data_IF_328907033165
#
_entry.id   IF_328907033165
#
_cell.length_a   1.000
_cell.length_b   1.000
_cell.length_c   1.000
_cell.angle_alpha   90.00
_cell.angle_beta   90.00
_cell.angle_gamma   90.00
#
_symmetry.space_group_name_H-M   'P 1'
#
loop_
_entity.id
_entity.type
_entity.pdbx_description
1 polymer ?
#
# COMPACT_ATOMS: atom_id res chain seq x y z
N UNK A 1 -17.12 29.16 -20.61
CA UNK A 1 -16.35 29.51 -19.16
C UNK A 1 -17.72 29.41 -18.09
N UNK A 2 -17.55 27.58 -17.62
CA UNK A 2 -18.63 27.65 -16.75
C UNK A 2 -18.08 26.74 -15.58
N UNK A 3 -18.40 27.07 -14.43
CA UNK A 3 -17.67 26.76 -13.21
C UNK A 3 -17.89 25.26 -12.90
N UNK A 4 -16.77 24.76 -12.08
CA UNK A 4 -16.82 23.28 -11.91
C UNK A 4 -17.83 23.31 -10.78
N UNK A 5 -18.65 22.28 -10.42
CA UNK A 5 -19.26 21.69 -9.06
C UNK A 5 -18.94 21.96 -8.30
N UNK A 6 -19.13 22.90 -6.86
CA UNK A 6 -18.66 22.82 -5.55
C UNK A 6 -19.55 21.93 -4.94
N UNK A 7 -18.56 20.85 -4.49
CA UNK A 7 -18.91 20.30 -3.28
C UNK A 7 -19.74 21.10 -2.15
N UNK A 8 -20.90 20.84 -1.67
CA UNK A 8 -21.80 21.67 -0.47
C UNK A 8 -20.70 21.51 1.01
N UNK A 9 -20.05 22.59 1.35
CA UNK A 9 -18.98 23.33 2.50
C UNK A 9 -19.84 21.91 3.58
N UNK A 10 -20.56 21.51 3.85
CA UNK A 10 -21.38 20.44 4.89
C UNK A 10 -20.23 19.50 5.22
N UNK A 11 -20.37 19.25 4.29
CA UNK A 11 -20.03 17.21 4.49
C UNK A 11 -18.58 17.18 4.40
N UNK A 12 -17.54 18.23 4.60
CA UNK A 12 -15.73 18.26 4.94
C UNK A 12 -16.01 18.38 6.43
N UNK A 13 -16.89 19.33 7.04
CA UNK A 13 -17.19 19.75 8.72
C UNK A 13 -17.39 18.53 9.30
N UNK A 14 -18.20 17.43 8.75
CA UNK A 14 -18.84 16.11 9.28
C UNK A 14 -17.79 14.91 9.59
N UNK A 15 -16.75 15.24 8.67
CA UNK A 15 -15.71 13.88 9.45
C UNK A 15 -14.21 13.99 9.92
N UNK A 16 -14.37 15.23 10.34
CA UNK A 16 -13.07 16.10 11.18
C UNK A 16 -12.06 16.55 9.84
N UNK A 17 -12.13 16.01 8.97
CA UNK A 17 -10.96 16.35 7.69
C UNK A 17 -10.65 17.71 7.82
N UNK A 18 -11.50 18.64 7.97
CA UNK A 18 -10.86 20.19 8.07
C UNK A 18 -10.15 20.67 9.11
N UNK A 19 -10.26 19.74 10.40
CA UNK A 19 -8.88 20.04 11.27
C UNK A 19 -7.62 19.42 10.98
N UNK A 20 -7.83 18.35 10.11
CA UNK A 20 -6.18 17.25 9.43
C UNK A 20 -6.00 18.05 8.49
N UNK A 21 -6.66 18.95 8.15
CA UNK A 21 -6.05 19.81 6.85
C UNK A 21 -5.45 20.89 7.30
N UNK A 22 -6.38 21.42 7.72
CA UNK A 22 -5.99 23.27 8.67
C UNK A 22 -4.56 22.77 9.38
N UNK A 23 -4.85 21.85 10.07
CA UNK A 23 -3.08 21.25 11.37
C UNK A 23 -1.83 21.04 9.89
N UNK A 24 -2.31 20.27 8.84
CA UNK A 24 -1.38 20.16 7.30
C UNK A 24 -0.63 21.24 7.16
N UNK A 25 -1.47 22.52 6.94
CA UNK A 25 -1.44 23.92 6.33
C UNK A 25 -1.11 25.13 7.16
N UNK A 26 -1.39 24.25 8.60
CA UNK A 26 -0.54 24.91 9.53
C UNK A 26 1.45 24.60 9.38
N UNK A 27 1.56 23.43 9.74
CA UNK A 27 2.62 22.92 10.00
C UNK A 27 3.30 22.92 8.52
N UNK A 28 2.71 23.30 7.09
CA UNK A 28 3.18 23.77 6.15
C UNK A 28 3.56 25.21 6.09
N UNK A 29 3.23 25.86 6.55
CA UNK A 29 3.48 27.07 6.99
C UNK A 29 4.08 27.39 7.88
N UNK A 30 4.14 27.19 9.28
CA UNK A 30 5.50 26.99 10.50
C UNK A 30 6.53 26.05 9.66
N UNK A 31 6.18 25.46 8.53
CA UNK A 31 8.25 25.05 7.88
C UNK A 31 8.63 26.15 6.51
N UNK A 32 7.64 26.68 6.21
CA UNK A 32 8.19 27.83 5.15
C UNK A 32 8.29 28.85 6.00
N UNK A 33 8.21 29.74 7.00
CA UNK A 33 8.58 30.18 7.78
C UNK A 33 9.62 30.57 8.47
N UNK A 34 9.96 28.90 8.82
CA UNK A 34 11.93 28.09 9.09
C UNK A 34 12.34 27.95 7.79
N UNK A 35 12.35 27.82 6.64
CA UNK A 35 12.83 28.13 5.30
C UNK A 35 13.58 29.21 5.15
N UNK A 36 12.45 30.51 5.53
CA UNK A 36 12.77 31.71 5.05
C UNK A 36 13.32 32.10 6.46
N UNK A 37 13.49 31.95 7.67
CA UNK A 37 13.86 32.81 8.74
C UNK A 37 15.76 32.23 8.23
N UNK A 38 15.64 30.67 8.33
CA UNK A 38 17.17 30.27 7.79
C UNK A 38 17.75 31.23 6.66
N UNK A 39 16.96 31.17 5.56
CA UNK A 39 17.92 31.99 4.19
C UNK A 39 18.30 33.07 4.68
N UNK A 40 16.85 34.01 5.01
CA UNK A 40 17.39 35.57 5.51
C UNK A 40 18.71 35.56 6.62
N UNK A 41 18.84 34.73 7.64
CA UNK A 41 19.94 34.33 8.50
C UNK A 41 21.03 34.45 7.40
N UNK A 42 21.50 33.46 6.27
CA UNK A 42 22.27 33.16 5.76
C UNK A 42 22.67 34.23 4.94
N UNK A 43 22.11 35.24 4.33
CA UNK A 43 22.02 36.97 3.96
C UNK A 43 22.79 38.04 5.27
N UNK A 44 21.83 37.69 6.13
CA UNK A 44 22.70 38.38 7.29
C UNK A 44 23.89 37.93 7.74
N UNK A 45 24.30 37.08 7.53
CA UNK A 45 25.81 36.28 8.00
C UNK A 45 26.45 37.14 6.72
N UNK A 46 26.77 36.98 5.34
CA UNK A 46 27.03 37.27 4.13
C UNK A 46 27.19 39.11 4.45
N UNK A 47 26.58 39.76 5.10
CA UNK A 47 26.43 40.81 4.98
C UNK A 47 26.87 41.63 6.08
N UNK A 48 27.13 41.22 7.41
CA UNK A 48 27.53 41.12 8.42
C UNK A 48 29.16 40.69 8.35
N UNK A 49 29.95 40.02 7.39
CA UNK A 49 31.02 39.68 7.25
C UNK A 49 31.92 41.03 6.31
N UNK A 50 30.92 42.24 5.87
CA UNK A 50 30.91 43.20 4.70
C UNK A 50 31.01 44.51 5.29
N UNK A 51 30.32 44.74 6.60
CA UNK A 51 30.17 46.15 7.26
C UNK A 51 30.96 46.12 8.69
N UNK A 52 31.94 46.89 8.77
CA UNK A 52 32.18 47.50 9.94
C UNK A 52 31.34 48.17 11.40
N UNK A 53 30.13 47.61 10.90
CA UNK A 53 29.44 48.09 12.03
C UNK A 53 28.62 46.62 13.21
N UNK A 54 29.65 46.51 13.73
CA UNK A 54 29.40 45.27 14.79
C UNK A 54 27.91 45.27 15.64
N UNK A 55 27.62 46.31 16.03
CA UNK A 55 26.64 46.00 17.26
C UNK A 55 25.28 45.65 16.43
N UNK A 56 25.11 46.35 15.73
CA UNK A 56 23.45 46.68 14.94
C UNK A 56 23.25 44.80 14.20
N UNK A 57 24.27 44.84 13.21
CA UNK A 57 23.91 43.17 12.82
C UNK A 57 24.00 42.22 13.75
N UNK A 58 24.28 42.51 14.72
CA UNK A 58 24.67 41.11 15.98
C UNK A 58 23.10 41.06 16.55
N UNK A 59 22.94 42.05 16.80
CA UNK A 59 21.61 42.37 17.11
C UNK A 59 20.40 41.82 16.15
N UNK A 60 20.57 42.09 14.94
CA UNK A 60 19.37 41.59 13.92
C UNK A 60 19.84 40.16 13.77
N UNK A 61 20.67 38.97 14.27
CA UNK A 61 21.33 37.64 13.85
C UNK A 61 20.88 37.31 15.50
N UNK A 62 20.80 37.61 16.51
CA UNK A 62 19.99 37.41 17.85
C UNK A 62 18.48 37.46 17.63
N UNK A 63 18.20 38.17 17.00
CA UNK A 63 16.45 38.24 16.81
C UNK A 63 16.25 37.13 15.64
N UNK A 64 17.09 36.73 14.81
CA UNK A 64 16.81 35.76 13.77
C UNK A 64 16.81 34.14 14.21
N UNK A 65 17.76 34.06 15.13
CA UNK A 65 17.94 33.01 15.55
C UNK A 65 16.94 32.48 16.77
N UNK A 66 16.33 33.77 17.53
CA UNK A 66 15.23 33.06 18.55
C UNK A 66 14.08 33.35 17.64
N UNK A 67 14.11 33.95 16.50
CA UNK A 67 13.19 33.11 15.40
C UNK A 67 13.10 32.13 15.03
N UNK A 68 14.15 31.35 14.83
CA UNK A 68 14.71 30.04 14.37
C UNK A 68 14.26 28.97 15.33
N UNK A 69 14.29 29.38 16.68
CA UNK A 69 14.16 28.65 17.72
C UNK A 69 12.64 28.56 18.16
N UNK A 70 12.38 29.03 18.08
CA UNK A 70 10.71 29.64 18.39
C UNK A 70 9.83 28.63 17.22
N UNK A 71 10.42 28.81 16.07
CA UNK A 71 9.52 27.85 14.79
C UNK A 71 10.30 26.59 15.14
N UNK A 72 11.42 25.91 15.37
CA UNK A 72 11.36 24.84 15.48
C UNK A 72 11.24 24.26 16.89
N UNK A 73 10.81 24.58 17.91
CA UNK A 73 9.77 24.23 19.05
C UNK A 73 8.28 24.20 18.85
N UNK A 74 7.79 25.33 17.74
CA UNK A 74 6.45 25.14 17.59
C UNK A 74 6.71 23.89 16.54
N UNK A 75 7.17 23.62 15.32
CA UNK A 75 7.10 22.10 14.82
C UNK A 75 7.18 20.71 15.68
N UNK A 76 8.44 21.14 16.44
CA UNK A 76 8.24 19.81 17.49
C UNK A 76 7.18 20.03 18.03
N UNK A 77 6.45 20.88 19.00
CA UNK A 77 5.45 20.58 19.70
C UNK A 77 4.37 20.47 18.85
N UNK A 78 4.29 20.45 17.58
CA UNK A 78 3.22 20.40 16.43
C UNK A 78 3.23 18.53 16.22
N UNK A 79 4.99 18.25 16.13
CA UNK A 79 4.95 16.71 15.65
C UNK A 79 4.47 16.03 17.29
N UNK A 80 5.05 16.08 18.52
CA UNK A 80 4.90 15.62 19.45
C UNK A 80 3.58 15.92 20.13
N UNK A 81 2.60 16.95 19.67
CA UNK A 81 1.62 17.12 19.65
C UNK A 81 0.23 16.55 18.96
N UNK A 82 1.03 15.51 17.86
CA UNK A 82 -0.45 14.37 16.94
C UNK A 82 -0.73 13.96 18.32
N UNK A 83 -1.99 13.91 18.84
CA UNK A 83 -2.51 13.81 19.85
C UNK A 83 -2.84 11.55 19.35
N UNK A 84 -2.64 10.87 19.98
CA UNK A 84 -2.96 9.36 19.85
C UNK A 84 -4.31 9.93 19.53
N UNK A 85 -5.20 9.70 18.58
CA UNK A 85 -5.95 9.93 18.45
C UNK A 85 -7.53 9.71 19.62
N UNK A 86 -7.74 10.55 20.50
CA UNK A 86 -8.57 10.38 21.89
C UNK A 86 -9.66 9.36 21.27
N UNK A 87 -10.06 9.31 20.22
CA UNK A 87 -11.48 8.06 20.09
C UNK A 87 -10.40 7.41 19.83
N UNK A 88 -10.49 5.83 20.13
CA UNK A 88 -10.28 4.81 20.35
C UNK A 88 -10.46 3.93 18.90
N UNK A 89 -11.82 4.51 18.36
CA UNK A 89 -12.45 4.03 16.96
C UNK A 89 -11.16 4.55 15.97
N UNK A 90 -10.83 5.50 16.18
CA UNK A 90 -9.97 6.32 15.00
C UNK A 90 -8.18 4.96 15.03
N UNK A 91 -7.88 5.35 16.15
CA UNK A 91 -6.70 5.02 16.63
C UNK A 91 -7.00 3.43 15.89
N UNK A 92 -8.09 2.29 16.10
CA UNK A 92 -8.44 1.09 15.41
C UNK A 92 -8.57 1.63 13.95
N UNK A 93 -9.00 2.01 13.65
CA UNK A 93 -9.09 2.51 12.04
C UNK A 93 -7.81 2.68 11.79
N UNK A 94 -6.98 3.95 12.05
CA UNK A 94 -5.56 3.90 11.35
C UNK A 94 -4.49 2.89 11.58
N UNK A 95 -4.82 1.50 12.68
CA UNK A 95 -4.17 0.21 12.68
C UNK A 95 -4.79 -0.42 11.56
N UNK A 96 -5.96 -0.51 11.10
CA UNK A 96 -6.81 -1.02 10.48
C UNK A 96 -6.11 -0.90 8.32
N UNK A 97 -5.94 0.83 8.58
CA UNK A 97 -4.88 1.12 7.61
C UNK A 97 -3.88 1.28 7.12
N UNK A 98 -3.24 0.79 8.39
CA UNK A 98 -1.85 0.53 8.46
C UNK A 98 -1.28 -0.75 7.81
N UNK A 99 -2.22 -1.74 7.75
CA UNK A 99 -2.78 -3.37 7.43
C UNK A 99 -3.22 -3.11 6.10
N UNK A 100 -3.51 -1.92 5.75
CA UNK A 100 -4.75 -1.68 4.34
C UNK A 100 -3.25 -2.56 3.11
N UNK A 101 -3.45 -3.43 3.03
CA UNK A 101 -3.01 -4.09 1.54
C UNK A 101 -3.87 -4.59 0.41
N UNK A 102 -4.81 -3.93 0.46
CA UNK A 102 -5.84 -4.23 -0.33
C UNK A 102 -5.37 -3.92 -1.82
N UNK A 103 -4.82 -2.83 -2.03
CA UNK A 103 -3.95 -2.54 -3.78
C UNK A 103 -3.39 -3.67 -3.81
N UNK A 104 -2.17 -4.28 -3.17
CA UNK A 104 -1.19 -4.83 -3.56
C UNK A 104 -2.11 -7.01 -3.54
N UNK A 105 -3.09 -6.71 -2.51
CA UNK A 105 -4.05 -7.86 -2.99
C UNK A 105 -4.82 -8.27 -4.71
N UNK A 106 -5.43 -6.86 -4.77
CA UNK A 106 -6.00 -6.84 -6.35
C UNK A 106 -5.11 -6.83 -7.17
N UNK A 107 -3.46 -6.43 -6.95
CA UNK A 107 -2.51 -6.46 -8.51
C UNK A 107 -2.06 -7.86 -8.29
N UNK A 108 -1.87 -8.84 -6.81
CA UNK A 108 -1.54 -9.95 -6.87
C UNK A 108 -3.02 -10.68 -7.08
N UNK A 109 -3.78 -10.27 -7.60
CA UNK A 109 -5.05 -11.72 -8.00
C UNK A 109 -5.08 -11.26 -9.31
N UNK A 110 -4.98 -10.05 -9.84
CA UNK A 110 -4.58 -9.93 -11.52
C UNK A 110 -3.56 -10.59 -12.22
N UNK A 111 -2.15 -10.87 -11.24
CA UNK A 111 -0.97 -12.01 -11.60
C UNK A 111 -0.28 -10.89 -12.03
N UNK A 112 1.01 -11.31 -12.33
CA UNK A 112 2.26 -10.96 -12.84
C UNK A 112 2.87 -11.90 -14.19
N UNK A 113 3.77 -11.43 -14.95
CA UNK A 113 4.22 -12.37 -15.56
C UNK A 113 5.71 -12.65 -14.67
N UNK A 114 6.15 -13.59 -14.22
CA UNK A 114 7.53 -13.56 -13.60
C UNK A 114 8.24 -15.03 -13.63
N UNK A 115 9.25 -15.39 -12.97
CA UNK A 115 10.10 -16.65 -13.16
C UNK A 115 9.88 -17.38 -12.37
N UNK A 116 9.12 -18.89 -12.54
CA UNK A 116 9.40 -19.72 -12.05
C UNK A 116 10.33 -19.77 -11.76
N UNK A 117 11.18 -21.35 -11.04
CA UNK A 117 12.32 -21.98 -10.76
C UNK A 117 11.47 -23.20 -10.54
N UNK A 118 12.60 -24.19 -11.66
CA UNK A 118 11.73 -25.35 -11.35
C UNK A 118 13.26 -25.94 -10.52
N UNK A 119 12.27 -27.23 -9.83
CA UNK A 119 13.04 -27.88 -8.76
C UNK A 119 14.41 -28.91 -9.27
N UNK A 120 13.96 -29.18 -10.23
CA UNK A 120 14.71 -30.63 -10.86
C UNK A 120 15.66 -29.97 -11.35
N UNK A 121 15.65 -28.98 -11.99
CA UNK A 121 17.14 -28.45 -12.99
C UNK A 121 17.62 -27.39 -12.61
N UNK A 122 17.04 -26.24 -11.67
CA UNK A 122 17.54 -24.65 -11.45
C UNK A 122 17.18 -24.21 -12.56
N UNK A 123 16.27 -24.32 -13.67
CA UNK A 123 15.62 -23.66 -15.03
C UNK A 123 14.84 -23.02 -14.00
N UNK A 124 14.51 -21.62 -14.88
CA UNK A 124 13.49 -20.41 -14.76
C UNK A 124 12.46 -20.75 -15.66
N UNK A 125 11.33 -21.05 -15.52
CA UNK A 125 9.88 -20.74 -16.37
C UNK A 125 9.44 -19.75 -16.82
N UNK A 126 9.01 -18.52 -17.08
CA UNK A 126 8.10 -17.79 -17.68
C UNK A 126 7.05 -18.25 -17.18
N UNK A 127 6.07 -17.74 -16.34
CA UNK A 127 4.92 -17.53 -15.91
C UNK A 127 4.07 -16.78 -15.61
N UNK A 128 2.80 -16.73 -15.72
CA UNK A 128 1.95 -15.32 -15.62
C UNK A 128 1.11 -16.64 -14.20
N UNK A 129 1.11 -15.33 -13.14
CA UNK A 129 1.28 -16.16 -11.33
C UNK A 129 0.38 -15.20 -10.98
N UNK A 130 -1.02 -16.05 -10.32
CA UNK A 130 -2.01 -15.26 -10.05
C UNK A 130 -2.38 -15.92 -8.17
N UNK A 131 -2.49 -14.90 -7.25
CA UNK A 131 -3.54 -15.41 -5.88
C UNK A 131 -5.10 -15.40 -6.29
N UNK A 132 -5.62 -16.44 -5.99
CA UNK A 132 -6.46 -16.60 -5.46
C UNK A 132 -7.22 -16.55 -4.38
N UNK A 133 -7.73 -15.08 -3.58
CA UNK A 133 -8.28 -15.21 -2.65
C UNK A 133 -8.87 -16.27 -2.07
N UNK A 134 -10.39 -16.34 -2.91
CA UNK A 134 -11.56 -17.02 -2.12
C UNK A 134 -11.07 -18.13 -2.19
N UNK A 135 -10.63 -18.83 -3.51
CA UNK A 135 -9.99 -20.37 -3.15
C UNK A 135 -8.61 -20.62 -2.74
N UNK A 136 -8.17 -19.79 -1.63
CA UNK A 136 -6.60 -20.15 -0.86
C UNK A 136 -5.75 -20.57 -1.58
N UNK A 137 -5.69 -20.62 -3.53
CA UNK A 137 -4.86 -20.77 -4.01
C UNK A 137 -3.30 -19.73 -4.78
N UNK A 138 -2.61 -20.16 -4.72
CA UNK A 138 -1.48 -19.37 -6.08
C UNK A 138 -1.46 -20.44 -7.50
N UNK A 139 -2.29 -19.61 -8.32
CA UNK A 139 -2.11 -20.08 -9.33
C UNK A 139 -1.35 -19.85 -10.87
N UNK A 140 -1.01 -20.87 -11.63
CA UNK A 140 -0.06 -20.33 -12.43
C UNK A 140 0.24 -20.89 -14.30
N UNK A 141 -0.29 -20.14 -14.91
CA UNK A 141 0.09 -20.96 -16.71
C UNK A 141 1.38 -20.39 -16.89
N UNK A 142 1.11 -20.43 -18.53
CA UNK A 142 2.57 -20.13 -19.71
C UNK A 142 1.92 -18.25 -19.58
N UNK A 143 3.14 -17.63 -19.98
CA UNK A 143 2.90 -16.70 -19.33
C UNK A 143 1.63 -15.19 -20.59
N UNK A 144 1.37 -15.85 -21.83
CA UNK A 144 0.72 -15.67 -22.57
C UNK A 144 -0.63 -16.23 -22.42
N UNK A 145 -0.99 -17.39 -21.79
CA UNK A 145 -2.50 -18.19 -21.89
C UNK A 145 -3.27 -17.13 -20.38
N UNK A 146 -4.23 -17.55 -20.82
CA UNK A 146 -5.19 -16.78 -19.83
C UNK A 146 -5.74 -17.82 -18.80
N UNK A 147 -5.94 -17.61 -17.20
CA UNK A 147 -6.12 -18.88 -16.41
C UNK A 147 -7.59 -19.62 -16.73
N UNK A 148 -7.17 -20.87 -17.03
CA UNK A 148 -7.71 -21.46 -17.15
C UNK A 148 -7.97 -23.47 -16.75
N UNK A 149 -8.18 -24.47 -17.48
CA UNK A 149 -8.15 -25.62 -16.57
C UNK A 149 -6.72 -26.30 -16.62
N UNK A 150 -5.84 -25.78 -17.59
CA UNK A 150 -4.46 -26.34 -18.06
C UNK A 150 -3.58 -25.46 -16.50
N UNK A 151 -4.10 -24.68 -16.34
CA UNK A 151 -3.83 -23.63 -14.88
C UNK A 151 -2.89 -24.92 -13.60
N UNK A 152 -1.85 -24.55 -13.28
CA UNK A 152 -1.34 -25.49 -12.22
C UNK A 152 -1.59 -24.52 -10.84
N UNK A 153 -1.94 -24.62 -10.01
CA UNK A 153 -1.94 -24.52 -8.68
C UNK A 153 -1.11 -25.20 -7.69
N UNK A 154 -1.04 -24.30 -5.98
CA UNK A 154 -1.09 -24.65 -4.86
C UNK A 154 -2.02 -24.17 -4.27
N UNK A 155 -1.94 -25.09 -2.97
CA UNK A 155 -3.24 -24.86 -2.50
C UNK A 155 -2.23 -24.03 -0.99
N UNK A 156 -2.65 -22.95 -0.90
CA UNK A 156 -1.99 -21.67 0.20
C UNK A 156 -1.99 -22.73 1.77
N UNK A 157 -2.64 -23.39 2.24
CA UNK A 157 -2.85 -24.04 3.46
C UNK A 157 -2.06 -24.89 3.27
N UNK A 158 -1.61 -25.71 2.43
CA UNK A 158 -0.16 -26.49 2.73
C UNK A 158 1.25 -25.61 3.05
N UNK A 159 1.28 -24.49 2.90
CA UNK A 159 2.38 -23.72 2.66
C UNK A 159 2.62 -23.10 4.37
N UNK A 160 3.69 -23.63 5.11
CA UNK A 160 4.05 -24.27 5.94
C UNK A 160 5.21 -22.58 6.35
N UNK A 161 5.85 -22.14 5.13
CA UNK A 161 7.03 -20.95 5.36
C UNK A 161 6.80 -20.32 4.50
N UNK A 162 6.87 -19.12 4.64
CA UNK A 162 7.06 -18.05 3.22
C UNK A 162 8.34 -17.25 3.32
N UNK A 163 9.42 -17.56 2.58
CA UNK A 163 10.74 -17.31 2.64
C UNK A 163 10.65 -16.06 1.37
N UNK A 164 11.44 -14.95 1.99
CA UNK A 164 11.84 -13.86 0.82
C UNK A 164 13.09 -13.47 1.48
N UNK A 165 13.72 -12.65 0.28
CA UNK A 165 15.17 -12.01 -0.31
C UNK A 165 16.32 -13.41 0.40
N UNK A 166 17.71 -13.20 0.82
CA UNK A 166 18.47 -13.88 1.00
C UNK A 166 18.41 -15.59 1.45
N UNK A 167 16.91 -15.32 1.96
CA UNK A 167 16.15 -16.96 2.11
C UNK A 167 15.82 -17.86 1.28
N UNK A 168 15.14 -17.06 0.23
CA UNK A 168 15.06 -18.20 -0.99
C UNK A 168 15.27 -18.51 -1.43
N UNK A 169 14.82 -20.32 -2.22
CA UNK A 169 15.54 -20.87 -2.66
C UNK A 169 16.29 -19.88 -3.84
N UNK A 170 15.68 -19.68 -4.93
CA UNK A 170 16.01 -18.58 -5.77
C UNK A 170 17.23 -17.59 -5.82
N UNK A 171 17.46 -17.04 -4.98
CA UNK A 171 18.61 -16.10 -4.67
C UNK A 171 19.72 -16.85 -4.31
N UNK A 172 19.55 -18.27 -3.92
CA UNK A 172 20.82 -18.89 -3.71
C UNK A 172 20.96 -19.81 -5.27
N UNK A 173 20.27 -20.06 -6.04
CA UNK A 173 20.33 -20.14 -7.11
C UNK A 173 20.94 -19.17 -8.44
N UNK A 174 20.26 -18.74 -7.85
CA UNK A 174 20.69 -17.26 -9.07
C UNK A 174 21.31 -16.12 -8.27
N UNK A 175 22.48 -16.18 -8.07
CA UNK A 175 23.57 -15.32 -7.09
C UNK A 175 23.57 -14.10 -8.10
N UNK A 176 23.22 -14.02 -9.46
CA UNK A 176 22.83 -12.53 -10.37
C UNK A 176 22.03 -11.76 -9.93
N UNK A 177 20.79 -12.74 -9.56
CA UNK A 177 19.58 -11.94 -9.63
C UNK A 177 19.31 -11.64 -8.18
N UNK A 178 18.96 -10.52 -7.88
CA UNK A 178 18.84 -9.24 -6.53
C UNK A 178 17.64 -10.26 -5.60
N UNK A 179 18.34 -10.52 -4.57
CA UNK A 179 17.78 -11.36 -3.55
C UNK A 179 16.20 -10.65 -3.05
N UNK A 180 16.23 -9.69 -3.33
CA UNK A 180 14.98 -8.71 -2.92
C UNK A 180 13.97 -8.63 -4.06
N UNK A 181 14.20 -9.33 -5.21
CA UNK A 181 13.35 -10.36 -6.61
C UNK A 181 12.41 -11.43 -5.73
N UNK A 182 13.20 -12.09 -5.37
CA UNK A 182 12.93 -13.62 -4.66
C UNK A 182 12.07 -14.01 -4.00
N UNK A 183 11.50 -15.30 -3.86
CA UNK A 183 10.70 -15.42 -2.61
C UNK A 183 10.47 -17.03 -3.08
N UNK A 184 10.19 -17.79 -2.02
CA UNK A 184 9.90 -19.12 -1.63
C UNK A 184 8.83 -19.95 -1.05
N UNK A 185 8.10 -20.49 -1.27
CA UNK A 185 6.77 -21.14 -0.68
C UNK A 185 7.54 -22.12 -0.29
N UNK A 186 6.95 -23.05 0.92
CA UNK A 186 7.86 -24.02 1.67
C UNK A 186 7.31 -24.52 1.67
N UNK A 187 6.68 -26.21 1.35
CA UNK A 187 5.04 -26.95 1.51
C UNK A 187 5.97 -28.16 2.76
N UNK A 188 5.16 -28.99 2.77
CA UNK A 188 5.97 -30.08 3.47
C UNK A 188 6.60 -30.71 2.42
N UNK A 189 6.44 -30.91 1.15
CA UNK A 189 7.34 -32.16 0.25
C UNK A 189 8.04 -31.22 -0.80
N UNK A 190 7.89 -29.80 -0.50
CA UNK A 190 9.02 -29.17 -1.37
C UNK A 190 8.59 -27.95 -1.50
N UNK A 191 9.68 -27.11 -2.31
CA UNK A 191 9.81 -25.97 -2.01
C UNK A 191 9.14 -24.96 -3.72
N UNK A 192 8.39 -24.11 -3.63
CA UNK A 192 7.83 -23.49 -5.14
C UNK A 192 8.49 -21.73 -4.93
N UNK A 193 9.45 -21.84 -5.79
CA UNK A 193 10.70 -20.57 -5.53
C UNK A 193 9.71 -20.23 -6.99
N UNK A 194 10.34 -18.33 -6.86
CA UNK A 194 10.03 -17.54 -7.87
C UNK A 194 11.01 -16.16 -8.11
N UNK A 195 11.05 -16.12 -8.95
CA UNK A 195 11.60 -14.09 -8.84
C UNK A 195 11.13 -13.53 -10.34
N UNK A 196 10.74 -12.08 -9.06
CA UNK A 196 9.79 -11.43 -9.80
C UNK A 196 10.75 -10.12 -10.94
N UNK A 197 10.01 -9.20 -11.55
CA UNK A 197 10.65 -8.45 -12.43
C UNK A 197 10.67 -7.34 -11.96
N UNK A 198 10.14 -6.62 -10.97
CA UNK A 198 10.61 -5.47 -10.12
C UNK A 198 9.82 -5.77 -8.31
N UNK A 199 10.54 -4.78 -7.69
CA UNK A 199 10.24 -4.85 -6.18
C UNK A 199 8.55 -4.99 -6.02
N UNK A 200 8.17 -4.16 -6.98
CA UNK A 200 6.21 -3.82 -6.92
C UNK A 200 5.74 -5.26 -6.75
N UNK A 201 6.24 -5.81 -7.68
CA UNK A 201 5.66 -7.42 -7.80
C UNK A 201 5.57 -8.44 -6.56
N UNK A 202 7.18 -8.31 -6.10
CA UNK A 202 7.75 -9.14 -5.20
C UNK A 202 6.80 -8.84 -4.08
N UNK A 203 6.50 -7.42 -4.02
CA UNK A 203 5.88 -6.89 -2.66
C UNK A 203 4.29 -7.12 -2.69
N UNK A 204 3.81 -7.44 -3.73
CA UNK A 204 1.94 -7.54 -3.84
C UNK A 204 2.11 -9.37 -3.26
N UNK A 205 3.08 -9.73 -4.38
CA UNK A 205 2.98 -11.44 -3.60
C UNK A 205 3.31 -11.66 -2.29
N UNK A 206 4.18 -11.16 -1.94
CA UNK A 206 4.62 -11.40 -0.70
C UNK A 206 3.53 -10.92 0.49
N UNK A 207 3.23 -9.95 0.28
CA UNK A 207 2.39 -9.13 1.40
C UNK A 207 0.97 -9.58 1.39
N UNK A 208 0.72 -10.49 -0.08
CA UNK A 208 -1.00 -10.77 -0.51
C UNK A 208 -0.51 -12.38 0.28
N UNK A 209 0.56 -13.24 0.28
CA UNK A 209 0.31 -14.46 0.29
C UNK A 209 0.05 -14.85 1.95
N UNK A 210 1.12 -13.16 2.56
CA UNK A 210 1.35 -13.59 4.11
C UNK A 210 0.13 -13.44 4.85
N UNK A 211 -0.96 -12.54 4.25
CA UNK A 211 -2.12 -12.21 4.92
C UNK A 211 -3.35 -13.08 4.47
N UNK A 212 -3.17 -14.14 3.01
CA UNK A 212 -3.99 -15.66 3.40
C UNK A 212 -3.22 -16.71 3.91
N UNK A 213 -1.81 -16.66 4.46
CA UNK A 213 -1.72 -17.22 5.16
C UNK A 213 -1.08 -17.35 6.54
N UNK A 214 -1.78 -16.16 7.07
CA UNK A 214 -1.75 -15.95 8.86
C UNK A 214 -2.40 -16.50 9.44
N UNK A 215 -1.82 -16.99 10.51
CA UNK A 215 -1.74 -18.00 11.62
C UNK A 215 -1.61 -19.22 11.78
N UNK A 216 -0.96 -19.65 10.44
CA UNK A 216 -0.44 -21.00 9.79
C UNK A 216 1.19 -21.26 9.39
N UNK A 217 1.41 -20.23 8.45
CA UNK A 217 2.56 -19.94 8.07
C UNK A 217 3.58 -19.13 8.79
N UNK A 218 5.03 -20.05 8.49
CA UNK A 218 6.11 -18.74 9.33
C UNK A 218 6.55 -18.11 8.34
N UNK A 219 7.47 -16.95 8.64
CA UNK A 219 7.95 -16.12 7.83
C UNK A 219 6.87 -15.04 6.80
N UNK A 220 5.52 -14.90 7.60
CA UNK A 220 4.78 -13.76 6.97
C UNK A 220 4.93 -12.48 7.66
N UNK A 221 4.12 -11.40 6.30
CA UNK A 221 4.98 -9.67 6.64
C UNK A 221 3.48 -9.74 6.91
N UNK A 222 2.73 -8.85 8.41
CA UNK A 222 1.85 -8.57 8.56
C UNK A 222 1.17 -7.37 8.31
N UNK A 223 2.55 -6.21 7.97
CA UNK A 223 2.14 -5.04 7.49
C UNK A 223 3.49 -5.18 6.12
N UNK A 224 2.99 -3.57 5.70
CA UNK A 224 3.78 -2.86 4.20
C UNK A 224 5.30 -2.37 4.81
N UNK A 225 4.90 -1.94 6.53
CA UNK A 225 6.47 -1.17 6.97
C UNK A 225 7.34 -2.32 6.91
N UNK A 226 6.84 -3.83 7.94
CA UNK A 226 7.49 -5.03 8.29
C UNK A 226 8.01 -5.46 7.20
N UNK A 227 7.48 -5.47 5.89
CA UNK A 227 8.20 -5.67 4.54
C UNK A 227 9.32 -4.98 3.70
N UNK A 228 9.07 -3.77 4.23
CA UNK A 228 10.07 -2.74 3.32
C UNK A 228 11.21 -3.05 4.68
N UNK A 229 11.22 -2.72 5.85
CA UNK A 229 12.39 -3.12 7.23
C UNK A 229 12.69 -4.32 6.79
N UNK A 230 12.52 -5.35 6.79
CA UNK A 230 12.98 -6.39 6.45
C UNK A 230 13.75 -6.47 5.07
N UNK A 231 12.91 -5.92 3.94
CA UNK A 231 14.26 -5.76 2.32
C UNK A 231 15.10 -4.69 2.66
N UNK A 232 14.98 -3.86 3.75
CA UNK A 232 16.31 -2.49 3.65
C UNK A 232 17.37 -3.90 4.32
N UNK A 233 16.90 -3.96 5.48
CA UNK A 233 17.67 -5.24 6.34
C UNK A 233 18.69 -6.57 5.40
N UNK A 234 17.73 -6.31 4.64
CA UNK A 234 18.02 -7.98 3.42
C UNK A 234 19.27 -6.59 2.69
N UNK A 235 18.80 -5.34 2.44
CA UNK A 235 20.07 -4.95 1.12
C UNK A 235 20.94 -4.71 1.77
N UNK A 236 21.29 -3.93 3.30
CA UNK A 236 22.29 -3.99 4.37
C UNK A 236 23.49 -5.26 4.23
N UNK A 237 22.74 -6.29 5.24
CA UNK A 237 23.25 -7.30 4.96
C UNK A 237 24.14 -7.90 3.89
N UNK A 238 23.40 -8.01 2.67
CA UNK A 238 24.17 -8.28 1.60
C UNK A 238 25.47 -7.72 1.17
N UNK A 239 24.83 -5.96 1.32
CA UNK A 239 25.90 -5.21 0.90
C UNK A 239 27.06 -5.46 1.89
N UNK A 240 26.76 -5.37 2.89
CA UNK A 240 27.91 -5.53 4.28
C UNK A 240 28.99 -6.94 3.65
N UNK A 241 27.93 -7.50 3.78
CA UNK A 241 28.93 -8.99 2.90
C UNK A 241 29.33 -8.53 1.98
N UNK A 242 28.81 -8.10 1.01
CA UNK A 242 30.06 -7.60 -0.39
C UNK A 242 30.95 -7.08 -0.15
N UNK A 243 31.07 -6.52 0.86
CA UNK A 243 32.01 -5.57 0.95
C UNK A 243 33.34 -6.34 2.06
N UNK A 244 33.07 -6.86 2.75
CA UNK A 244 34.01 -7.80 3.73
C UNK A 244 33.66 -6.76 4.86
N UNK A 245 32.83 -6.02 4.92
CA UNK A 245 32.41 -5.06 6.20
C UNK A 245 31.61 -5.72 7.54
N UNK A 246 32.18 -5.52 8.53
CA UNK A 246 31.15 -5.72 9.63
C UNK A 246 29.78 -4.17 9.53
N UNK A 247 28.69 -4.79 9.98
CA UNK A 247 27.48 -3.92 10.22
C UNK A 247 27.82 -2.46 10.67
N UNK A 248 28.78 -2.47 11.90
CA UNK A 248 29.50 -1.74 12.22
C UNK A 248 30.44 -0.78 11.73
N UNK A 249 31.21 -1.36 10.66
CA UNK A 249 31.92 -0.31 10.35
C UNK A 249 30.94 0.08 8.88
N UNK A 250 30.00 -0.02 8.04
CA UNK A 250 29.70 0.29 7.20
C UNK A 250 28.14 2.10 7.74
N UNK A 251 28.10 1.53 9.24
CA UNK A 251 27.86 2.48 9.65
C UNK A 251 28.34 3.69 10.12
N UNK A 252 29.37 3.27 10.87
CA UNK A 252 30.81 4.00 11.28
C UNK A 252 31.23 5.05 9.72
N UNK A 253 31.73 4.49 8.70
CA UNK A 253 31.55 4.64 7.72
C UNK A 253 30.48 6.15 7.61
N UNK A 254 29.14 5.52 6.93
CA UNK A 254 28.31 6.23 7.10
C UNK A 254 28.27 7.40 7.93
N UNK A 255 29.05 7.49 9.01
CA UNK A 255 28.83 8.13 10.28
C UNK A 255 29.98 9.60 9.64
N UNK A 256 30.93 8.74 9.59
CA UNK A 256 32.10 9.78 8.90
C UNK A 256 31.81 10.53 7.59
N UNK A 257 31.21 10.35 6.22
CA UNK A 257 30.51 10.37 5.37
C UNK A 257 29.73 11.48 6.11
N UNK A 258 28.48 11.54 6.80
CA UNK A 258 27.86 12.88 6.90
C UNK A 258 28.84 13.56 7.58
N UNK A 259 29.54 13.14 8.38
CA UNK A 259 30.12 14.13 9.66
C UNK A 259 31.01 15.22 8.34
N UNK A 260 31.31 14.85 7.33
CA UNK A 260 32.47 15.68 6.33
C UNK A 260 31.44 16.68 5.48
N UNK A 261 29.77 15.99 5.59
CA UNK A 261 29.15 16.86 5.03
C UNK A 261 28.44 17.85 5.77
N UNK A 262 28.53 17.67 7.02
CA UNK A 262 28.01 18.68 8.38
C UNK A 262 29.00 19.82 7.73
N UNK A 263 28.41 21.62 8.11
CA UNK A 263 29.52 22.39 8.30
C UNK A 263 30.04 21.94 9.42
N UNK A 264 31.51 22.36 9.46
CA UNK A 264 32.21 22.35 10.75
C UNK A 264 31.66 23.06 11.98
N UNK A 265 31.05 22.48 12.76
CA UNK A 265 30.38 22.71 14.17
C UNK A 265 31.12 24.30 14.18
N UNK A 266 30.68 25.44 14.01
CA UNK A 266 31.30 26.79 14.13
C UNK A 266 31.48 26.42 15.87
N UNK A 267 32.92 25.89 16.32
CA UNK A 267 32.99 25.90 17.65
C UNK A 267 32.65 27.85 18.43
N UNK A 268 31.67 27.68 19.10
CA UNK A 268 31.10 28.75 19.43
C UNK A 268 32.07 29.22 20.75
N UNK A 269 33.17 29.82 20.07
CA UNK A 269 34.18 30.38 21.30
C UNK A 269 33.42 31.43 21.90
N UNK A 270 31.93 31.19 22.66
CA UNK A 270 31.43 31.82 23.86
C UNK A 270 32.01 31.50 24.91
N UNK A 271 33.31 32.61 25.05
CA UNK A 271 33.82 32.40 26.14
C UNK A 271 32.64 32.46 27.50
N UNK A 272 31.94 31.00 27.80
CA UNK A 272 31.71 30.67 29.15
C UNK A 272 33.21 31.10 30.01
N UNK A 273 33.60 31.94 30.40
CA UNK A 273 33.63 32.26 31.85
C UNK A 273 32.81 32.14 32.70
N UNK A 274 33.32 30.88 33.24
CA UNK A 274 32.74 30.17 34.57
C UNK A 274 32.90 31.41 35.58
N UNK A 275 32.08 32.44 35.39
CA UNK A 275 31.48 33.10 36.86
C UNK A 275 31.48 31.54 37.65
N UNK A 276 32.63 31.23 38.68
CA UNK A 276 32.41 29.90 39.65
C UNK A 276 31.50 30.48 41.12
N UNK A 277 30.75 30.41 41.31
CA UNK A 277 30.34 30.59 42.60
C UNK A 277 31.10 30.26 43.62
N UNK A 278 31.47 30.42 44.42
CA UNK A 278 32.79 30.37 45.33
C UNK A 278 31.67 29.55 46.33
N UNK A 279 31.62 28.08 46.41
CA UNK A 279 30.83 27.20 47.57
C UNK A 279 31.74 26.06 47.65
N UNK A 280 31.83 26.52 49.11
CA UNK A 280 32.80 25.75 50.13
C UNK A 280 33.18 24.08 49.93
N UNK A 281 34.01 23.93 50.17
CA UNK A 281 34.66 22.67 50.20
C UNK A 281 33.67 21.44 51.06
N UNK A 282 32.89 20.91 50.42
CA UNK A 282 32.45 18.96 50.89
C UNK A 282 32.63 18.33 50.08
N UNK A 283 33.68 17.77 50.52
CA UNK A 283 33.96 16.46 49.65
C UNK A 283 32.82 15.65 49.64
N UNK A 284 32.38 15.17 48.62
CA UNK A 284 31.60 13.86 48.60
C UNK A 284 32.21 13.25 47.46
N UNK A 285 32.77 12.24 47.98
CA UNK A 285 33.42 11.14 46.99
C UNK A 285 32.21 10.39 45.73
N UNK A 286 32.61 10.40 44.42
CA UNK A 286 32.36 10.05 43.49
C UNK A 286 31.75 8.48 43.71
N UNK A 287 30.60 8.24 43.82
CA UNK A 287 29.99 6.42 43.99
C UNK A 287 29.96 6.21 42.46
N UNK A 288 30.66 5.22 42.27
CA UNK A 288 31.50 4.40 40.66
C UNK A 288 29.53 4.30 40.47
N UNK A 289 29.06 4.28 38.71
CA UNK A 289 27.77 3.94 38.58
C UNK A 289 28.27 2.69 38.10
N UNK A 290 27.38 1.78 38.13
CA UNK A 290 27.50 0.34 38.19
C UNK A 290 26.79 0.17 37.00
N UNK A 291 27.12 -0.73 35.90
CA UNK A 291 26.30 -0.74 34.59
C UNK A 291 25.50 -1.35 34.34
N UNK A 292 25.01 -2.32 35.58
CA UNK A 292 24.00 -3.46 35.34
C UNK A 292 22.80 -2.98 36.08
N UNK A 293 22.17 -1.49 36.39
CA UNK A 293 21.21 -1.73 37.16
C UNK A 293 19.55 -1.36 36.19
N UNK A 294 20.11 -2.05 34.89
CA UNK A 294 19.00 -1.76 33.66
C UNK A 294 18.16 -3.07 33.88
N UNK A 295 18.00 -3.95 34.35
CA UNK A 295 17.40 -5.25 34.27
C UNK A 295 16.60 -5.96 35.52
N UNK A 296 16.34 -5.47 35.86
CA UNK A 296 15.04 -6.37 36.53
C UNK A 296 13.89 -5.61 37.35
N UNK A 297 13.17 -6.06 36.13
CA UNK A 297 11.64 -5.82 36.51
C UNK A 297 10.95 -7.18 35.85
N UNK A 298 10.87 -8.18 36.76
CA UNK A 298 10.08 -9.84 36.85
C UNK A 298 8.58 -9.07 37.71
N UNK A 299 7.39 -9.36 36.43
CA UNK A 299 6.46 -9.36 36.81
C UNK A 299 5.94 -10.50 37.92
N UNK A 300 5.42 -10.25 39.12
CA UNK A 300 5.15 -11.13 40.36
C UNK A 300 3.87 -11.92 39.70
N UNK A 301 3.90 -13.28 40.10
CA UNK A 301 2.86 -14.14 39.59
C UNK A 301 1.95 -14.10 40.73
N UNK A 302 0.41 -14.07 40.26
CA UNK A 302 -0.55 -14.39 40.78
C UNK A 302 -1.44 -16.16 40.31
N UNK A 303 -1.10 -16.97 41.21
CA UNK A 303 -1.46 -18.22 41.47
C UNK A 303 -3.22 -17.78 41.87
N UNK A 304 -4.06 -18.63 40.44
CA UNK A 304 -5.35 -18.74 40.78
C UNK A 304 -5.36 -20.32 40.58
N UNK A 305 -6.46 -21.07 41.12
CA UNK A 305 -6.33 -22.81 40.79
C UNK A 305 -7.94 -23.09 40.20
N UNK A 306 -7.82 -24.16 39.52
CA UNK A 306 -8.77 -24.86 38.90
C UNK A 306 -9.63 -25.26 40.28
N UNK A 307 -10.74 -26.19 40.08
CA UNK A 307 -11.25 -27.30 39.87
C UNK A 307 -12.48 -27.29 38.81
N UNK A 308 -12.50 -28.01 37.39
CA UNK A 308 -12.76 -29.78 37.16
C UNK A 308 -13.91 -29.85 36.63
N UNK A 309 -13.82 -30.91 35.70
CA UNK A 309 -15.21 -31.52 34.84
C UNK A 309 -15.99 -31.34 34.45
N UNK A 310 -16.01 -32.69 33.60
CA UNK A 310 -17.03 -33.26 32.70
C UNK A 310 -17.26 -33.08 30.93
N UNK A 311 -17.25 -34.41 30.66
CA UNK A 311 -17.26 -35.48 29.11
C UNK A 311 -17.49 -34.80 27.99
N UNK A 312 -16.82 -35.57 27.45
CA UNK A 312 -16.66 -35.78 25.65
C UNK A 312 -18.30 -36.97 25.72
N UNK A 313 -18.74 -36.90 24.45
CA UNK A 313 -18.95 -38.26 24.11
C UNK A 313 -18.57 -38.16 22.77
N UNK A 314 -18.14 -39.59 21.86
CA UNK A 314 -17.75 -40.32 20.92
C UNK A 314 -18.95 -40.41 20.10
N UNK A 315 -18.87 -40.77 18.74
CA UNK A 315 -19.82 -41.65 18.18
C UNK A 315 -19.47 -41.21 16.48
N UNK A 316 -18.46 -42.34 16.07
CA UNK A 316 -19.06 -43.27 15.02
C UNK A 316 -19.57 -42.74 13.82
N UNK A 317 -18.91 -42.61 12.62
CA UNK A 317 -19.22 -43.62 11.44
C UNK A 317 -20.73 -44.19 10.35
N UNK A 318 -20.88 -43.64 9.50
CA UNK A 318 -20.75 -44.65 7.61
C UNK A 318 -21.60 -43.71 6.90
N UNK A 319 -20.79 -43.96 5.96
CA UNK A 319 -21.24 -44.22 4.12
C UNK A 319 -22.18 -43.05 3.39
N UNK A 320 -21.94 -43.78 2.10
CA UNK A 320 -21.67 -42.20 1.28
C UNK A 320 -23.12 -41.91 0.47
N UNK A 321 -23.43 -40.83 -0.16
CA UNK A 321 -24.31 -40.68 -0.84
C UNK A 321 -23.90 -39.80 -2.13
N UNK A 322 -24.07 -40.51 -3.38
CA UNK A 322 -23.75 -40.07 -4.85
C UNK A 322 -24.94 -39.15 -5.12
N UNK A 323 -24.37 -38.24 -5.92
CA UNK A 323 -25.11 -37.17 -6.64
C UNK A 323 -24.41 -36.32 -7.66
N UNK A 324 -24.97 -36.11 -8.60
CA UNK A 324 -24.90 -35.79 -9.86
C UNK A 324 -24.60 -34.42 -10.12
N UNK A 325 -23.64 -34.27 -10.72
CA UNK A 325 -22.58 -32.87 -11.19
C UNK A 325 -23.73 -32.70 -12.25
N UNK A 326 -24.34 -30.95 -11.88
CA UNK A 326 -24.42 -29.92 -13.61
C UNK A 326 -23.75 -29.49 -13.48
N UNK A 327 -23.34 -28.51 -14.38
CA UNK A 327 -21.99 -27.46 -14.77
C UNK A 327 -22.27 -26.56 -14.26
N UNK A 328 -21.08 -25.66 -13.45
CA UNK A 328 -20.59 -25.01 -12.38
C UNK A 328 -20.56 -23.12 -13.48
N UNK A 329 -21.27 -23.25 -14.84
CA UNK A 329 -21.27 -21.77 -15.41
C UNK A 329 -22.21 -21.01 -14.83
N UNK A 330 -23.63 -21.39 -14.29
CA UNK A 330 -24.59 -20.80 -13.64
C UNK A 330 -24.43 -19.95 -12.28
N UNK A 331 -23.05 -20.72 -12.06
CA UNK A 331 -22.65 -19.91 -10.34
C UNK A 331 -21.92 -18.72 -10.05
N UNK A 332 -21.69 -18.46 -11.44
CA UNK A 332 -20.51 -17.55 -11.34
C UNK A 332 -21.03 -15.64 -11.75
N UNK A 333 -22.23 -16.44 -12.15
CA UNK A 333 -22.84 -14.63 -12.28
C UNK A 333 -23.57 -14.65 -10.65
N UNK A 334 -24.16 -15.14 -9.81
CA UNK A 334 -24.58 -15.13 -8.23
C UNK A 334 -24.12 -14.52 -7.41
N UNK A 335 -22.72 -13.77 -7.44
CA UNK A 335 -21.99 -13.48 -6.30
C UNK A 335 -21.55 -12.25 -6.43
N UNK A 336 -22.02 -11.20 -7.86
CA UNK A 336 -22.18 -10.01 -8.19
C UNK A 336 -23.76 -9.69 -8.29
N UNK A 337 -24.79 -10.06 -7.94
CA UNK A 337 -26.35 -10.26 -7.80
C UNK A 337 -26.83 -9.39 -6.29
N UNK A 338 -26.08 -8.79 -5.43
CA UNK A 338 -26.10 -8.65 -4.30
C UNK A 338 -25.52 -6.98 -4.36
N UNK A 339 -26.47 -6.16 -4.86
CA UNK A 339 -26.13 -4.36 -4.28
C UNK A 339 -27.24 -4.05 -3.54
N UNK A 340 -26.34 -3.37 -2.46
CA UNK A 340 -27.95 -3.21 -1.83
C UNK A 340 -28.84 -2.55 -1.89
N UNK A 341 -29.88 -2.96 -1.76
CA UNK A 341 -31.22 -2.25 -2.15
C UNK A 341 -31.46 -1.11 -1.46
N UNK A 342 -30.81 0.30 -1.92
CA UNK A 342 -31.07 1.49 -1.61
C UNK A 342 -32.51 2.01 -1.56
N UNK A 343 -32.82 2.27 -0.06
CA UNK A 343 -34.63 3.24 -0.24
C UNK A 343 -34.72 4.38 -0.46
N UNK A 344 -34.99 4.15 -1.56
CA UNK A 344 -35.43 5.98 -2.08
C UNK A 344 -34.69 5.98 -3.61
N UNK A 345 -34.29 5.29 -4.26
CA UNK A 345 -34.54 5.64 -5.82
C UNK A 345 -35.74 6.22 -6.58
N UNK A 346 -36.00 7.16 -6.51
CA UNK A 346 -36.65 7.53 -7.61
C UNK A 346 -37.13 7.01 -8.34
N UNK A 347 -38.38 6.46 -9.26
CA UNK A 347 -38.75 5.35 -10.39
C UNK A 347 -38.05 6.34 -11.64
N UNK A 348 -37.29 6.14 -11.95
CA UNK A 348 -36.42 6.38 -13.75
C UNK A 348 -37.43 6.36 -14.32
N UNK A 349 -38.08 7.47 -15.09
CA UNK A 349 -39.11 7.40 -16.23
C UNK A 349 -38.39 7.34 -18.02
N UNK A 350 -37.43 5.96 -17.51
CA UNK A 350 -36.54 6.12 -19.13
C UNK A 350 -37.34 4.72 -19.52
N UNK A 351 -37.84 5.32 -20.71
CA UNK A 351 -37.91 3.78 -21.78
C UNK A 351 -36.70 2.56 -21.90
N UNK A 352 -37.11 1.55 -21.96
CA UNK A 352 -35.89 0.01 -21.57
C UNK A 352 -35.68 -0.04 -23.36
N UNK A 353 -34.08 0.14 -23.61
CA UNK A 353 -33.95 -0.27 -25.01
C UNK A 353 -34.15 -1.57 -25.37
N UNK A 354 -34.76 -1.44 -26.41
CA UNK A 354 -34.80 -2.53 -27.03
C UNK A 354 -33.32 -3.35 -27.98
N UNK A 355 -33.22 -4.56 -27.80
CA UNK A 355 -32.30 -5.32 -28.91
C UNK A 355 -32.51 -4.46 -30.52
N UNK A 356 -31.40 -4.06 -31.15
CA UNK A 356 -31.33 -3.41 -32.36
C UNK A 356 -31.16 -2.11 -32.60
N UNK A 357 -31.68 -1.95 -31.37
CA UNK A 357 -31.55 -0.07 -31.30
C UNK A 357 -30.09 0.73 -31.48
N UNK A 358 -30.01 1.85 -31.80
CA UNK A 358 -29.42 2.49 -31.77
C UNK A 358 -29.28 3.76 -30.48
N UNK A 359 -28.37 3.58 -29.21
CA UNK A 359 -28.13 4.39 -28.14
C UNK A 359 -26.64 5.19 -28.08
N UNK A 360 -26.71 6.03 -26.89
CA UNK A 360 -25.64 7.23 -27.23
C UNK A 360 -25.45 7.05 -26.04
N UNK A 361 -24.19 6.95 -25.56
CA UNK A 361 -23.40 6.40 -24.42
C UNK A 361 -23.31 7.82 -23.68
N UNK A 362 -23.41 7.89 -22.43
CA UNK A 362 -23.26 9.31 -21.59
C UNK A 362 -22.24 9.65 -20.73
N UNK A 363 -21.94 8.57 -20.00
CA UNK A 363 -21.27 8.34 -18.62
C UNK A 363 -19.96 7.67 -18.90
N UNK A 364 -18.79 7.40 -18.45
CA UNK A 364 -17.57 6.70 -18.53
C UNK A 364 -17.85 5.04 -18.06
N UNK A 365 -17.71 4.03 -19.13
CA UNK A 365 -17.61 2.64 -18.56
C UNK A 365 -16.05 2.62 -18.00
N UNK A 366 -15.90 2.01 -17.06
CA UNK A 366 -14.43 2.08 -16.47
C UNK A 366 -13.97 0.61 -17.20
N UNK A 367 -14.85 -0.18 -17.32
CA UNK A 367 -14.23 -1.33 -18.10
C UNK A 367 -15.62 -1.95 -19.10
N UNK A 368 -15.02 -1.79 -20.41
CA UNK A 368 -15.70 -2.98 -21.21
C UNK A 368 -14.93 -4.37 -21.33
N UNK A 369 -15.54 -5.63 -21.22
CA UNK A 369 -15.49 -6.73 -22.28
C UNK A 369 -14.62 -6.43 -23.42
N UNK A 370 -13.31 -6.87 -23.78
CA UNK A 370 -12.67 -7.10 -25.31
C UNK A 370 -13.29 -7.99 -26.01
N UNK A 371 -13.50 -7.51 -26.79
CA UNK A 371 -13.51 -8.65 -28.17
C UNK A 371 -11.83 -8.94 -29.24
N UNK A 372 -11.92 -9.97 -28.95
CA UNK A 372 -10.46 -10.22 -29.53
C UNK A 372 -10.76 -10.54 -31.29
N UNK A 373 -10.16 -9.60 -31.80
CA UNK A 373 -9.99 -9.96 -33.20
C UNK A 373 -9.46 -11.13 -33.61
N UNK A 374 -10.09 -11.94 -35.03
CA UNK A 374 -9.28 -13.06 -35.72
C UNK A 374 -7.62 -13.62 -35.70
N UNK A 375 -7.24 -12.25 -35.55
CA UNK A 375 -5.96 -11.82 -35.97
C UNK A 375 -4.96 -11.88 -34.59
N UNK A 376 -5.55 -12.29 -33.67
CA UNK A 376 -5.33 -12.08 -32.25
C UNK A 376 -4.78 -10.77 -31.81
N UNK A 377 -5.15 -9.62 -32.33
CA UNK A 377 -5.33 -7.81 -31.80
C UNK A 377 -5.96 -7.54 -30.61
N UNK A 378 -5.20 -7.77 -29.62
CA UNK A 378 -6.04 -7.26 -28.14
C UNK A 378 -5.78 -5.11 -28.66
N UNK A 379 -6.84 -4.66 -28.47
CA UNK A 379 -6.73 -3.15 -27.87
C UNK A 379 -7.51 -2.77 -26.63
N UNK A 380 -6.88 -2.35 -25.77
CA UNK A 380 -7.56 -1.92 -24.55
C UNK A 380 -7.91 -0.37 -24.85
N UNK A 381 -9.43 -0.49 -24.98
CA UNK A 381 -9.67 1.11 -25.06
C UNK A 381 -10.78 1.20 -23.79
N UNK A 382 -10.70 2.39 -22.82
CA UNK A 382 -11.35 3.01 -21.78
C UNK A 382 -12.55 3.83 -22.96
N UNK A 383 -13.63 3.50 -22.54
CA UNK A 383 -14.52 3.85 -23.58
C UNK A 383 -15.02 5.46 -22.94
N UNK A 384 -14.29 6.58 -23.23
CA UNK A 384 -14.81 7.89 -22.85
C UNK A 384 -16.02 8.18 -23.69
N UNK A 385 -16.85 8.80 -23.09
CA UNK A 385 -18.58 9.24 -23.79
C UNK A 385 -18.21 10.42 -25.21
N UNK A 386 -17.05 11.00 -24.97
CA UNK A 386 -16.60 12.16 -25.87
C UNK A 386 -15.30 11.86 -26.86
N UNK A 387 -15.90 11.94 -28.10
CA UNK A 387 -14.62 11.74 -29.14
C UNK A 387 -13.70 12.87 -28.72
N UNK A 388 -12.45 13.14 -29.29
CA UNK A 388 -11.57 14.08 -29.50
C UNK A 388 -12.00 15.46 -30.00
N UNK A 389 -13.42 14.98 -30.57
CA UNK A 389 -14.23 16.59 -31.24
C UNK A 389 -15.10 16.61 -30.35
N UNK A 390 -15.66 15.92 -28.73
CA UNK A 390 -16.83 16.36 -28.06
C UNK A 390 -18.17 15.83 -28.82
N UNK A 391 -18.10 14.89 -30.26
CA UNK A 391 -18.92 13.37 -30.68
C UNK A 391 -19.32 13.16 -29.42
N UNK A 392 -20.20 12.55 -29.09
CA UNK A 392 -20.96 11.50 -28.43
C UNK A 392 -21.22 10.46 -29.37
N UNK A 393 -20.34 9.37 -28.56
CA UNK A 393 -20.51 7.83 -29.07
C UNK A 393 -21.85 7.16 -29.49
N UNK A 394 -21.56 6.48 -30.19
CA UNK A 394 -23.17 5.39 -30.08
C UNK A 394 -22.75 4.12 -30.39
N UNK A 395 -24.21 3.44 -29.68
CA UNK A 395 -23.42 1.52 -29.59
C UNK A 395 -25.00 1.50 -29.85
N UNK A 396 -25.22 0.24 -30.62
CA UNK A 396 -26.47 -0.83 -30.87
C UNK A 396 -26.24 -1.80 -29.48
N UNK A 397 -27.79 -1.51 -29.52
CA UNK A 397 -27.90 -2.46 -28.25
C UNK A 397 -28.30 -3.73 -28.90
N UNK A 398 -27.39 -5.29 -28.35
CA UNK A 398 -27.99 -6.68 -28.69
C UNK A 398 -28.42 -7.64 -27.92
N UNK A 399 -28.56 -7.68 -26.57
CA UNK A 399 -29.14 -8.07 -25.97
C UNK A 399 -29.24 -7.14 -24.44
N UNK A 400 -30.41 -7.73 -23.58
CA UNK A 400 -30.35 -6.81 -22.37
C UNK A 400 -30.94 -8.20 -21.19
N UNK A 401 -30.14 -7.94 -20.31
CA UNK A 401 -31.15 -8.46 -18.90
C UNK A 401 -31.41 -7.35 -17.81
N UNK A 402 -32.80 -7.19 -17.97
CA UNK A 402 -33.95 -6.24 -17.44
C UNK A 402 -32.96 -6.62 -15.41
N UNK A 403 -33.53 -7.69 -15.39
CA UNK A 403 -33.38 -8.19 -13.63
C UNK A 403 -32.07 -7.70 -13.26
N UNK A 404 -30.98 -7.21 -14.07
CA UNK A 404 -29.44 -7.25 -13.59
C UNK A 404 -29.39 -5.83 -14.14
N UNK A 405 -29.79 -4.86 -14.50
CA UNK A 405 -29.61 -2.98 -15.57
C UNK A 405 -28.46 -3.54 -16.40
N UNK A 406 -28.50 -4.85 -16.93
CA UNK A 406 -27.13 -4.39 -17.92
C UNK A 406 -27.59 -5.40 -19.41
N UNK A 407 -26.93 -4.31 -20.00
CA UNK A 407 -26.84 -4.45 -21.50
C UNK A 407 -25.63 -4.89 -22.47
N UNK A 408 -25.82 -5.75 -22.79
CA UNK A 408 -25.20 -5.78 -24.40
C UNK A 408 -25.04 -5.17 -25.25
N UNK A 409 -23.51 -3.99 -25.63
CA UNK A 409 -23.36 -3.16 -26.39
C UNK A 409 -22.62 -3.78 -27.36
N UNK A 410 -22.78 -3.15 -28.45
CA UNK A 410 -21.78 -2.93 -29.77
C UNK A 410 -21.36 -1.82 -30.43
N UNK A 411 -20.23 -1.24 -30.01
CA UNK A 411 -19.80 0.25 -30.66
C UNK A 411 -20.29 0.04 -32.27
N UNK A 412 -21.01 1.53 -32.62
CA UNK A 412 -20.91 2.03 -34.11
C UNK A 412 -19.55 2.26 -34.71
N UNK A 413 -19.22 2.41 -35.68
CA UNK A 413 -18.76 3.27 -36.95
C UNK A 413 -17.10 2.61 -36.27
N UNK A 414 -16.38 4.28 -35.45
CA UNK A 414 -15.04 3.96 -34.73
C UNK A 414 -14.56 3.02 -33.67
N UNK A 415 -16.01 2.99 -33.36
CA UNK A 415 -15.81 1.39 -32.37
C UNK A 415 -17.01 0.43 -32.67
N UNK A 416 -16.70 -0.31 -33.71
CA UNK A 416 -16.83 -1.42 -34.38
C UNK A 416 -16.26 -2.64 -33.41
N UNK A 417 -15.08 -2.36 -33.10
CA UNK A 417 -14.45 -3.30 -32.14
C UNK A 417 -15.18 -3.72 -30.94
N UNK A 418 -15.72 -2.80 -30.32
CA UNK A 418 -16.02 -2.89 -28.72
C UNK A 418 -17.44 -3.40 -28.90
N UNK A 419 -17.70 -4.71 -28.06
CA UNK A 419 -18.41 -5.64 -27.86
C UNK A 419 -18.02 -5.67 -26.77
N UNK A 420 -18.99 -5.62 -25.48
CA UNK A 420 -19.72 -6.14 -23.97
C UNK A 420 -20.83 -6.22 -23.52
N UNK A 421 -20.65 -6.41 -22.12
CA UNK A 421 -21.80 -5.69 -21.37
C UNK A 421 -21.23 -4.58 -20.38
N UNK A 422 -22.13 -3.64 -20.32
CA UNK A 422 -22.24 -2.18 -19.93
C UNK A 422 -23.62 -2.59 -18.70
N UNK A 423 -23.39 -1.57 -17.46
CA UNK A 423 -24.39 -1.18 -16.41
C UNK A 423 -24.85 0.00 -17.30
N UNK A 424 -26.52 -0.42 -17.39
CA UNK A 424 -27.60 0.52 -17.81
C UNK A 424 -27.53 2.37 -16.77
N UNK A 425 -26.92 1.84 -15.04
CA UNK A 425 -27.03 3.13 -14.50
C UNK A 425 -25.27 2.93 -13.83
N UNK A 426 -25.27 4.51 -13.54
CA UNK A 426 -24.26 4.28 -12.93
C UNK A 426 -24.24 4.09 -11.44
N UNK A 427 -23.26 4.70 -10.37
CA UNK A 427 -23.67 4.26 -9.01
C UNK A 427 -24.85 5.03 -8.26
N UNK A 428 -24.66 5.94 -8.93
CA UNK A 428 -25.84 6.97 -8.68
C UNK A 428 -27.42 6.96 -8.85
N UNK A 429 -27.43 5.93 -9.73
CA UNK A 429 -28.74 5.49 -10.52
C UNK A 429 -29.29 6.81 -12.01
N UNK A 430 -27.89 7.10 -12.27
CA UNK A 430 -27.99 7.83 -13.41
C UNK A 430 -28.27 7.08 -14.80
N UNK A 431 -28.54 7.29 -16.08
CA UNK A 431 -28.25 6.43 -17.06
C UNK A 431 -26.99 6.75 -17.91
N UNK A 432 -26.18 5.59 -18.00
CA UNK A 432 -25.51 5.64 -18.77
C UNK A 432 -25.39 5.22 -20.57
N UNK A 433 -26.91 5.38 -20.90
CA UNK A 433 -26.98 5.55 -21.94
C UNK A 433 -28.20 5.94 -22.55
N UNK A 434 -28.41 7.03 -23.81
CA UNK A 434 -29.48 7.81 -23.75
C UNK A 434 -30.39 7.65 -25.09
N UNK A 435 -31.39 7.73 -25.46
CA UNK A 435 -31.85 7.29 -26.88
C UNK A 435 -31.24 8.20 -27.88
N UNK A 436 -30.70 7.56 -29.03
CA UNK A 436 -30.49 8.28 -29.87
C UNK A 436 -31.22 9.33 -30.69
N UNK A 437 -31.49 10.88 -30.99
CA UNK A 437 -32.31 11.68 -31.65
C UNK A 437 -32.49 11.02 -33.12
N UNK A 438 -33.68 10.94 -32.99
CA UNK A 438 -34.31 10.15 -34.27
C UNK A 438 -33.82 11.20 -35.59
#
# INVERSE_FOLDING_TARGET
MEGEPKLPPSWAASIGLGAADAAKNELKAVRQQLEEALAQNKVLRAKADNSRGVDDATRERDAWRRRAEKAEKKVEALTKRRPLPKNAAHARLLRRLKRNIAREMRDAEQGFVINKVTEKHGKTEVRRVAVCPQMLVLKWCHAHEAFGSTSKWLDLRTVKKVEYGPKARASKLFPEVSPWLCFSLVTADRSYDFITSNDSSARCFVLSISRLCEGFAEGIFKTRGEFESAKGWHKLKTGTQRRGLTLSQVFTEALQQRAFQLPPAEIVEDAFEPDLPDHGTAEAQPKPMDLFDFCDESPTSVKQSAPAMVAQPSLKSNLPTTTTFAPAFARTLSNWMSAPTAPGAAACQGTLPKPGENWVFTGAVDRVDLYRDPGGAEWVNEMTCRGPNNDRRMVTILSMLPQQRMVEIRGTDKLKFVKGWARLLDDNGAWLIEQAPK
#
